data_IF_368551462852
#
_entry.id   IF_368551462852
#
_cell.length_a   1.000
_cell.length_b   1.000
_cell.length_c   1.000
_cell.angle_alpha   90.00
_cell.angle_beta   90.00
_cell.angle_gamma   90.00
#
_symmetry.space_group_name_H-M   'P 1'
#
loop_
_entity.id
_entity.type
_entity.pdbx_description
1 polymer ?
#
# COMPACT_ATOMS: atom_id res chain seq x y z
N UNK A 1 6.42 -10.32 29.68
CA UNK A 1 7.36 -10.82 28.57
C UNK A 1 6.36 -11.37 27.61
N UNK A 2 6.15 -10.81 26.39
CA UNK A 2 5.08 -11.63 25.42
C UNK A 2 5.94 -12.44 24.93
N UNK A 3 7.34 -12.18 24.02
CA UNK A 3 8.20 -12.53 23.06
C UNK A 3 9.81 -12.53 23.54
N UNK A 4 10.66 -13.15 23.18
CA UNK A 4 12.17 -12.90 22.99
C UNK A 4 12.14 -12.16 21.56
N UNK A 5 12.06 -12.13 20.67
CA UNK A 5 11.45 -12.14 19.20
C UNK A 5 10.44 -11.74 18.57
N UNK A 6 9.94 -11.00 17.78
CA UNK A 6 8.84 -10.89 17.04
C UNK A 6 9.12 -10.63 15.38
N UNK A 7 8.17 -11.40 14.74
CA UNK A 7 8.03 -10.78 13.52
C UNK A 7 6.96 -9.67 13.08
N UNK A 8 6.71 -8.75 12.54
CA UNK A 8 6.18 -7.62 12.98
C UNK A 8 5.71 -6.83 11.02
N UNK A 9 4.41 -7.37 10.77
CA UNK A 9 4.27 -6.22 9.23
C UNK A 9 2.98 -6.15 9.34
N UNK A 10 2.78 -5.25 7.75
CA UNK A 10 1.27 -4.57 8.65
C UNK A 10 1.15 -4.44 6.82
N UNK A 11 -0.16 -3.57 6.37
CA UNK A 11 -0.62 -3.13 4.95
C UNK A 11 -0.71 -3.68 4.55
N UNK A 12 -0.58 -5.51 4.03
CA UNK A 12 -0.62 -5.97 3.02
C UNK A 12 -1.57 -5.87 1.87
N UNK A 13 -3.02 -5.13 1.97
CA UNK A 13 -4.20 -4.93 1.12
C UNK A 13 -3.91 -6.06 -0.24
N UNK A 14 -4.55 -7.13 0.31
CA UNK A 14 -5.12 -8.37 -0.50
C UNK A 14 -6.71 -7.93 -0.58
N UNK A 15 -6.66 -8.17 -2.09
CA UNK A 15 -7.11 -7.79 -3.03
C UNK A 15 -7.20 -6.06 -4.03
N UNK A 16 -5.94 -5.39 -3.83
CA UNK A 16 -5.46 -3.96 -4.06
C UNK A 16 -5.68 -4.64 -5.94
N UNK A 17 -5.42 -3.71 -6.24
CA UNK A 17 -5.89 -3.46 -7.79
C UNK A 17 -6.29 -3.83 -8.63
N UNK A 18 -7.72 -3.82 -8.26
CA UNK A 18 -8.98 -4.29 -8.69
C UNK A 18 -9.16 -6.06 -8.39
N UNK A 19 -8.61 -6.36 -7.27
CA UNK A 19 -8.59 -7.64 -6.79
C UNK A 19 -7.61 -8.38 -7.84
N UNK A 20 -6.32 -7.95 -8.31
CA UNK A 20 -5.26 -8.42 -9.17
C UNK A 20 -5.10 -9.83 -8.94
N UNK A 21 -5.57 -11.15 -9.24
CA UNK A 21 -4.37 -12.41 -8.75
C UNK A 21 -2.79 -12.14 -8.86
N UNK A 22 -1.95 -11.28 -9.80
CA UNK A 22 -0.90 -10.90 -9.33
C UNK A 22 -0.35 -10.58 -8.36
N UNK A 23 -1.34 -9.18 -7.38
CA UNK A 23 -1.14 -8.63 -6.25
C UNK A 23 -1.59 -9.44 -4.85
N UNK A 24 -2.18 -10.62 -5.39
CA UNK A 24 -2.65 -11.49 -4.12
C UNK A 24 -1.72 -12.85 -4.25
N UNK A 25 -1.22 -12.83 -5.65
CA UNK A 25 0.42 -14.04 -4.91
C UNK A 25 1.19 -13.04 -4.67
N UNK A 26 1.63 -11.88 -4.81
CA UNK A 26 2.89 -10.99 -4.24
C UNK A 26 2.96 -10.92 -2.70
N UNK A 27 1.52 -11.37 -2.37
CA UNK A 27 1.07 -10.89 -0.96
C UNK A 27 1.21 -12.60 -0.01
N UNK A 28 0.54 -13.54 -1.23
CA UNK A 28 1.17 -14.74 -0.29
C UNK A 28 2.46 -15.53 -0.63
N UNK A 29 3.58 -14.80 -1.99
CA UNK A 29 5.06 -15.04 -1.67
C UNK A 29 5.48 -14.40 -0.46
N UNK A 30 4.94 -13.06 -0.55
CA UNK A 30 5.86 -12.26 0.83
C UNK A 30 5.46 -13.24 2.19
N UNK A 31 4.51 -13.79 2.53
CA UNK A 31 3.68 -13.87 3.65
C UNK A 31 5.01 -15.52 3.89
N UNK A 32 5.00 -16.33 2.42
CA UNK A 32 5.64 -17.47 2.40
C UNK A 32 7.56 -17.31 2.95
N UNK A 33 7.82 -16.04 2.19
CA UNK A 33 9.38 -15.34 2.52
C UNK A 33 9.50 -15.26 3.74
N UNK A 34 8.30 -14.08 4.74
CA UNK A 34 8.49 -13.50 5.41
C UNK A 34 8.72 -15.05 6.91
N UNK A 35 7.50 -16.04 6.95
CA UNK A 35 7.72 -16.95 7.57
C UNK A 35 8.87 -17.59 7.46
N UNK A 36 9.65 -18.08 6.66
CA UNK A 36 10.65 -18.97 6.23
C UNK A 36 11.77 -17.94 7.18
N UNK A 37 11.75 -16.71 6.47
CA UNK A 37 12.68 -15.68 7.82
C UNK A 37 12.73 -15.89 9.15
N UNK A 38 11.24 -15.45 9.50
CA UNK A 38 11.29 -15.57 11.40
C UNK A 38 11.30 -17.16 11.38
N UNK A 39 10.94 -19.08 10.65
CA UNK A 39 11.99 -20.26 10.89
C UNK A 39 13.15 -20.03 10.78
N UNK A 40 14.17 -19.22 10.30
CA UNK A 40 15.43 -19.36 10.39
C UNK A 40 15.95 -18.46 11.77
N UNK A 41 14.93 -17.80 11.93
CA UNK A 41 15.58 -17.23 13.71
C UNK A 41 15.25 -17.69 15.00
N UNK A 42 14.13 -18.63 14.81
CA UNK A 42 13.35 -18.86 15.86
C UNK A 42 12.43 -18.42 16.16
N UNK A 43 11.84 -17.84 15.61
CA UNK A 43 10.57 -17.09 15.90
C UNK A 43 9.57 -17.46 15.86
N UNK A 44 8.43 -17.74 16.51
CA UNK A 44 7.28 -18.14 17.41
C UNK A 44 6.16 -17.14 17.30
N UNK A 45 6.22 -15.78 17.71
CA UNK A 45 5.32 -14.48 17.87
C UNK A 45 5.25 -13.96 16.53
N UNK A 46 4.47 -13.70 16.21
CA UNK A 46 3.89 -13.00 14.86
C UNK A 46 3.14 -11.64 15.24
N UNK A 47 2.83 -10.72 14.55
CA UNK A 47 2.06 -9.43 15.07
C UNK A 47 2.02 -8.87 13.77
N UNK A 48 0.45 -8.53 13.19
CA UNK A 48 0.00 -7.88 12.21
C UNK A 48 -1.01 -6.69 12.46
N UNK A 49 -0.34 -5.65 12.11
CA UNK A 49 -0.74 -3.99 12.60
C UNK A 49 -1.79 -3.70 11.79
N UNK A 50 -2.32 -4.56 10.87
CA UNK A 50 -4.09 -3.91 10.59
C UNK A 50 -3.69 -3.66 8.46
N UNK A 51 -4.72 -3.50 8.08
CA UNK A 51 -4.77 -3.81 6.35
C UNK A 51 -4.68 -4.78 5.70
N UNK A 52 -5.41 -5.87 5.90
CA UNK A 52 -5.10 -7.18 5.37
C UNK A 52 -5.51 -7.33 4.18
N UNK A 53 -7.19 -6.64 3.96
CA UNK A 53 -7.86 -6.29 2.75
C UNK A 53 -7.96 -5.23 2.41
N UNK A 54 -7.94 -4.51 1.37
CA UNK A 54 -7.92 -3.48 0.60
C UNK A 54 -9.23 -3.30 0.04
N UNK A 55 -10.28 -4.20 0.18
CA UNK A 55 -11.65 -3.54 -0.07
C UNK A 55 -12.84 -4.30 1.24
N UNK A 56 -13.22 -2.62 1.35
CA UNK A 56 -13.64 -3.02 2.78
C UNK A 56 -15.02 -3.75 2.44
N UNK A 57 -16.20 -2.94 1.52
CA UNK A 57 -17.47 -3.80 1.32
C UNK A 57 -17.78 -5.12 0.57
N UNK A 58 -16.87 -5.27 -0.22
CA UNK A 58 -16.70 -6.80 -0.65
C UNK A 58 -15.43 -7.15 -0.76
N UNK A 59 -15.44 -8.44 -0.56
CA UNK A 59 -13.89 -10.01 -0.87
C UNK A 59 -14.08 -10.53 -1.99
N UNK A 60 -13.82 -10.32 -2.85
CA UNK A 60 -13.53 -10.88 -4.19
C UNK A 60 -13.30 -12.59 -3.77
N UNK A 61 -13.97 -13.89 -4.35
CA UNK A 61 -13.87 -14.88 -4.24
C UNK A 61 -11.81 -15.33 -4.45
N UNK A 62 -11.75 -15.28 -5.38
CA UNK A 62 -10.40 -15.27 -5.62
C UNK A 62 -9.74 -14.74 -3.80
N UNK A 63 -9.21 -13.55 -4.16
CA UNK A 63 -8.72 -12.79 -2.60
C UNK A 63 -9.19 -13.67 -1.71
N UNK A 64 -10.64 -14.29 -1.15
CA UNK A 64 -10.89 -14.26 -0.02
C UNK A 64 -10.08 -16.11 0.18
N UNK A 65 -9.95 -16.92 -1.19
CA UNK A 65 -8.92 -18.11 -1.25
C UNK A 65 -7.31 -17.99 -0.48
N UNK A 66 -6.77 -16.53 -1.23
CA UNK A 66 -5.71 -16.17 -0.60
C UNK A 66 -6.07 -15.76 0.58
N UNK A 67 -6.95 -15.18 1.31
CA UNK A 67 -6.75 -14.86 2.96
C UNK A 67 -6.46 -15.99 3.40
N UNK A 68 -7.81 -16.95 3.05
CA UNK A 68 -7.92 -18.64 4.11
C UNK A 68 -6.39 -19.36 4.04
N UNK A 69 -6.04 -19.44 2.66
CA UNK A 69 -4.61 -20.03 2.86
C UNK A 69 -3.62 -19.43 3.37
N UNK A 70 -3.43 -17.94 3.69
CA UNK A 70 -2.11 -17.11 4.33
C UNK A 70 -2.68 -17.25 5.91
N UNK A 71 -4.17 -17.33 5.90
CA UNK A 71 -4.54 -17.09 7.93
C UNK A 71 -3.94 -18.48 7.93
N UNK A 72 -3.91 -19.83 7.37
CA UNK A 72 -3.74 -21.05 7.93
C UNK A 72 -2.40 -21.49 7.80
N UNK A 73 -1.30 -20.65 7.00
CA UNK A 73 -0.03 -20.68 7.21
C UNK A 73 0.42 -19.90 7.95
N UNK A 74 0.04 -19.31 8.36
CA UNK A 74 0.39 -18.32 9.84
C UNK A 74 -0.33 -19.15 10.85
N UNK A 75 -0.94 -19.09 11.20
CA UNK A 75 -1.49 -20.06 12.33
C UNK A 75 -0.58 -21.76 12.63
N UNK A 76 -0.66 -22.39 11.17
CA UNK A 76 0.52 -23.17 11.21
C UNK A 76 2.32 -23.22 11.56
N UNK A 77 2.53 -21.86 11.39
CA UNK A 77 3.69 -21.62 11.52
C UNK A 77 4.27 -20.82 12.97
N UNK A 78 3.51 -20.19 13.52
CA UNK A 78 3.66 -19.05 14.32
C UNK A 78 2.58 -19.98 15.85
N UNK A 79 3.22 -19.89 17.39
CA UNK A 79 2.40 -20.56 18.77
C UNK A 79 1.33 -19.49 18.41
N UNK A 80 1.66 -17.70 18.16
CA UNK A 80 1.03 -16.68 18.72
C UNK A 80 0.81 -15.89 17.50
N UNK A 81 -0.33 -15.79 17.04
CA UNK A 81 -0.42 -14.64 15.99
C UNK A 81 -1.72 -13.28 16.07
N UNK A 82 -1.09 -12.40 16.82
CA UNK A 82 -1.87 -11.29 16.59
C UNK A 82 -2.05 -10.55 15.58
N UNK A 83 -3.32 -10.32 15.42
CA UNK A 83 -3.84 -9.47 14.20
C UNK A 83 -5.11 -8.24 14.59
N UNK A 84 -4.17 -7.20 14.37
CA UNK A 84 -4.96 -6.14 14.62
C UNK A 84 -5.85 -5.17 13.57
N UNK A 85 -7.33 -4.83 13.56
CA UNK A 85 -7.62 -4.81 12.45
C UNK A 85 -7.30 -2.99 12.18
N UNK A 86 -7.30 -3.17 11.03
CA UNK A 86 -7.00 -1.85 10.27
C UNK A 86 -8.42 -0.66 9.59
N UNK A 87 -8.10 0.14 9.27
CA UNK A 87 -9.15 1.07 8.76
C UNK A 87 -9.63 0.43 7.36
N UNK A 88 -8.95 -0.36 6.71
CA UNK A 88 -9.31 -1.17 5.23
C UNK A 88 -10.26 -2.51 5.74
N UNK A 89 -9.62 -2.98 6.88
CA UNK A 89 -10.69 -4.27 7.39
C UNK A 89 -12.03 -4.18 7.87
N UNK A 90 -12.26 -2.71 8.62
CA UNK A 90 -13.65 -3.07 8.60
C UNK A 90 -15.10 -2.44 7.81
N UNK A 91 -15.95 -2.48 7.75
CA UNK A 91 -17.40 -2.54 6.44
C UNK A 91 -17.32 -0.99 7.05
N UNK A 92 -17.56 -0.59 8.07
CA UNK A 92 -18.10 0.72 8.55
C UNK A 92 -16.83 1.49 9.15
N UNK A 93 -16.40 2.57 8.30
CA UNK A 93 -14.93 3.27 8.65
C UNK A 93 -14.90 3.61 10.40
N UNK A 94 -16.54 3.64 10.94
CA UNK A 94 -16.22 4.77 11.93
C UNK A 94 -17.20 3.56 13.00
N UNK A 95 -17.39 2.26 12.80
CA UNK A 95 -18.17 1.13 13.54
C UNK A 95 -17.13 -0.22 13.66
N UNK A 96 -16.90 -1.19 14.11
CA UNK A 96 -16.39 -2.30 14.49
C UNK A 96 -17.23 -3.57 14.29
N UNK A 97 -18.72 -3.56 13.86
CA UNK A 97 -19.55 -4.26 13.84
C UNK A 97 -19.51 -5.28 12.75
N UNK A 98 -18.56 -5.13 11.76
CA UNK A 98 -18.36 -5.94 10.82
C UNK A 98 -16.53 -6.13 10.40
N UNK A 99 -15.89 -6.77 10.46
CA UNK A 99 -14.78 -6.90 9.99
C UNK A 99 -14.56 -7.87 8.62
N UNK A 100 -13.24 -7.64 7.87
CA UNK A 100 -13.28 -8.37 6.66
C UNK A 100 -12.65 -9.68 7.02
N UNK A 101 -12.16 -10.21 8.21
CA UNK A 101 -11.41 -11.74 8.70
C UNK A 101 -12.03 -12.22 9.30
N UNK A 102 -13.25 -12.57 9.62
CA UNK A 102 -13.94 -13.66 10.94
C UNK A 102 -13.26 -14.49 10.67
N UNK A 103 -13.41 -15.27 10.03
CA UNK A 103 -12.57 -16.84 9.79
C UNK A 103 -11.24 -16.70 10.49
N UNK A 104 -10.64 -15.65 11.17
CA UNK A 104 -9.32 -15.92 11.12
C UNK A 104 -9.45 -16.44 12.89
N UNK A 105 -10.69 -15.83 13.18
CA UNK A 105 -10.86 -16.02 14.97
C UNK A 105 -11.04 -17.78 15.14
N UNK A 106 -11.32 -18.36 14.06
CA UNK A 106 -11.39 -19.86 13.98
C UNK A 106 -10.49 -20.65 14.20
N UNK A 107 -8.82 -19.82 14.14
CA UNK A 107 -7.91 -20.76 14.09
C UNK A 107 -7.30 -20.39 15.59
N UNK A 108 -6.75 -21.60 16.22
CA UNK A 108 -6.44 -21.56 17.73
C UNK A 108 -5.02 -20.37 17.77
N UNK A 109 -4.06 -20.61 17.11
CA UNK A 109 -3.02 -19.21 17.27
C UNK A 109 -3.17 -18.23 17.08
N UNK A 110 -3.86 -17.83 16.22
CA UNK A 110 -4.36 -16.31 15.75
C UNK A 110 -5.41 -15.80 17.48
N UNK A 111 -5.09 -14.43 17.13
CA UNK A 111 -5.75 -13.64 17.85
C UNK A 111 -6.18 -12.50 16.97
N UNK A 112 -7.37 -12.27 16.81
CA UNK A 112 -8.24 -10.68 16.43
C UNK A 112 -8.45 -9.87 17.11
N UNK A 113 -8.09 -8.41 17.00
CA UNK A 113 -8.11 -7.69 18.04
C UNK A 113 -8.40 -6.59 17.11
N UNK A 114 -10.39 -6.85 17.54
CA UNK A 114 -10.91 -6.00 16.58
C UNK A 114 -12.09 -4.42 17.70
N UNK A 115 -12.18 -5.45 18.75
CA UNK A 115 -13.32 -5.19 19.58
C UNK A 115 -13.19 -3.81 20.51
N UNK A 116 -11.54 -4.34 21.29
CA UNK A 116 -10.91 -3.73 22.51
C UNK A 116 -9.72 -3.71 22.45
N UNK A 117 -9.15 -2.91 22.91
CA UNK A 117 -7.61 -2.77 23.26
C UNK A 117 -7.33 -4.25 24.09
N UNK A 118 -6.23 -5.19 23.73
CA UNK A 118 -6.36 -6.25 23.89
C UNK A 118 -4.25 -5.94 24.81
N UNK A 119 -4.30 -5.90 25.89
CA UNK A 119 -2.79 -5.94 26.92
C UNK A 119 -2.26 -7.09 27.08
N UNK A 120 -1.44 -8.01 26.74
CA UNK A 120 -0.40 -8.94 27.04
C UNK A 120 1.21 -8.82 26.95
N UNK A 121 1.73 -9.54 28.49
CA UNK A 121 2.93 -9.39 28.27
C UNK A 121 3.80 -8.44 28.45
N UNK A 122 2.99 -6.88 29.21
CA UNK A 122 3.69 -5.88 28.95
C UNK A 122 3.96 -5.46 27.51
N UNK A 123 2.72 -5.81 26.42
CA UNK A 123 2.52 -5.01 25.46
C UNK A 123 0.88 -4.62 25.24
N UNK A 124 0.50 -3.47 24.42
CA UNK A 124 -0.60 -3.17 24.19
C UNK A 124 -0.56 -3.07 22.65
N UNK A 125 -2.05 -3.90 22.28
CA UNK A 125 -2.36 -4.13 20.88
C UNK A 125 -3.94 -3.00 20.44
N UNK A 126 -3.62 -2.58 19.73
CA UNK A 126 -5.03 -1.26 19.23
C UNK A 126 -5.28 -1.55 18.03
N UNK A 127 -6.98 -1.73 17.62
CA UNK A 127 -7.12 -1.71 16.77
C UNK A 127 -7.35 -0.01 16.22
N UNK A 128 -7.81 0.01 14.79
CA UNK A 128 -8.10 1.20 14.35
C UNK A 128 -9.17 2.03 15.09
N UNK A 129 -8.95 3.01 15.71
CA UNK A 129 -9.68 3.85 16.49
C UNK A 129 -11.12 4.43 15.93
N UNK A 130 -12.03 4.05 16.51
CA UNK A 130 -13.46 5.07 16.48
C UNK A 130 -14.05 5.37 17.10
N UNK A 131 -14.43 6.71 16.87
CA UNK A 131 -15.29 8.27 17.69
C UNK A 131 -14.33 8.60 18.74
N UNK A 132 -14.39 8.62 19.74
CA UNK A 132 -14.01 9.23 21.19
C UNK A 132 -12.55 8.49 21.90
N UNK A 133 -12.79 6.68 20.78
CA UNK A 133 -11.93 5.72 21.77
C UNK A 133 -10.05 6.04 21.60
N UNK A 134 -9.75 7.13 21.11
CA UNK A 134 -8.37 7.71 21.42
C UNK A 134 -8.19 8.57 22.76
N UNK A 135 -9.20 9.01 22.97
CA UNK A 135 -9.07 9.43 24.68
C UNK A 135 -8.33 8.26 25.56
N UNK A 136 -8.84 6.62 25.79
CA UNK A 136 -8.40 5.58 26.21
C UNK A 136 -7.01 5.46 26.17
N UNK A 137 -6.18 5.28 25.02
CA UNK A 137 -4.92 4.87 24.42
C UNK A 137 -4.09 6.08 25.19
N UNK A 138 -4.58 7.19 25.75
CA UNK A 138 -3.23 8.14 26.26
C UNK A 138 -2.59 7.66 27.81
N UNK A 139 -3.45 7.39 28.02
CA UNK A 139 -3.02 6.35 29.61
C UNK A 139 -2.36 5.27 29.76
N UNK A 140 -2.31 4.71 28.15
CA UNK A 140 -1.07 3.29 28.50
C UNK A 140 -0.24 3.28 28.32
N UNK A 141 0.25 2.70 29.87
CA UNK A 141 1.88 2.36 30.33
C UNK A 141 2.07 0.98 29.80
N UNK A 142 2.85 0.70 28.76
CA UNK A 142 3.69 -0.76 28.23
C UNK A 142 4.76 -0.09 27.94
N UNK A 143 5.55 -1.77 27.80
CA UNK A 143 6.57 -1.40 27.27
C UNK A 143 7.17 -1.62 25.38
N UNK A 144 5.85 -2.19 24.78
CA UNK A 144 5.44 -2.02 23.39
C UNK A 144 4.10 -1.74 23.14
N UNK A 145 3.59 -0.93 22.35
CA UNK A 145 2.02 -0.83 22.10
C UNK A 145 2.46 -0.41 20.38
N UNK A 146 1.31 -1.54 19.92
CA UNK A 146 0.93 -1.61 18.29
C UNK A 146 -0.06 -1.21 18.14
N UNK A 147 -0.32 -0.31 17.15
CA UNK A 147 -1.59 -0.04 16.48
C UNK A 147 -1.67 0.02 14.67
N UNK A 148 -3.05 0.80 15.09
CA UNK A 148 -3.30 1.31 13.33
C UNK A 148 -3.65 2.92 13.18
N UNK A 149 -2.63 3.62 13.60
CA UNK A 149 -3.23 5.03 13.85
C UNK A 149 -2.53 5.63 12.65
N UNK A 150 -3.77 6.97 12.33
CA UNK A 150 -3.36 8.36 11.67
C UNK A 150 -3.06 9.48 12.37
N UNK A 151 -1.43 9.43 13.00
CA UNK A 151 -1.30 10.59 13.15
C UNK A 151 -0.89 11.68 12.43
N UNK A 152 -1.05 12.76 13.51
CA UNK A 152 -0.69 14.20 12.42
C UNK A 152 0.66 14.21 12.17
N UNK A 153 1.25 14.96 11.34
CA UNK A 153 2.79 15.44 11.17
C UNK A 153 3.33 14.02 10.23
N UNK A 154 2.97 12.88 10.07
CA UNK A 154 3.76 11.67 9.14
C UNK A 154 3.68 12.37 8.20
N UNK A 155 4.24 11.26 7.24
CA UNK A 155 3.75 11.23 5.81
C UNK A 155 3.18 10.55 5.40
N UNK A 156 1.74 10.84 5.03
CA UNK A 156 1.17 9.63 4.31
C UNK A 156 1.91 8.67 2.98
N UNK A 157 2.33 9.84 2.26
CA UNK A 157 2.99 8.76 1.54
C UNK A 157 4.21 10.19 0.82
N UNK A 158 4.88 10.07 0.05
CA UNK A 158 6.34 10.71 0.08
C UNK A 158 6.09 11.97 -0.27
N UNK A 159 5.04 12.67 -0.47
CA UNK A 159 5.15 14.49 -0.81
C UNK A 159 4.21 15.00 0.46
N UNK A 160 2.77 14.35 0.68
CA UNK A 160 1.94 15.07 1.62
C UNK A 160 1.99 14.15 3.82
N UNK A 161 2.22 15.14 4.37
CA UNK A 161 1.99 14.90 5.45
C UNK A 161 0.39 15.00 5.81
N UNK A 162 0.22 14.02 6.91
CA UNK A 162 -1.36 14.34 7.68
C UNK A 162 -1.51 15.34 8.52
N UNK A 163 -2.56 16.48 8.23
CA UNK A 163 -3.12 17.58 8.89
C UNK A 163 -3.28 16.48 10.28
N UNK A 164 -3.69 17.93 11.01
CA UNK A 164 -4.22 18.02 12.37
C UNK A 164 -5.87 18.16 12.10
N UNK A 165 -6.57 17.33 12.53
CA UNK A 165 -7.58 16.76 12.76
C UNK A 165 -8.33 16.74 14.27
N UNK A 166 -7.18 16.95 15.14
CA UNK A 166 -8.02 17.23 16.39
C UNK A 166 -7.86 15.71 17.39
N UNK A 167 -7.56 14.87 16.31
CA UNK A 167 -7.26 13.32 17.35
C UNK A 167 -6.33 13.18 17.78
N UNK A 168 -5.72 11.76 17.96
CA UNK A 168 -4.60 11.15 18.82
C UNK A 168 -3.45 11.85 17.83
N UNK A 169 -2.68 12.38 18.84
CA UNK A 169 -1.22 12.74 18.64
C UNK A 169 -0.27 12.17 18.86
N UNK A 170 0.75 12.04 18.20
CA UNK A 170 2.34 11.53 18.95
C UNK A 170 3.02 11.88 20.52
N UNK A 171 2.51 12.68 20.85
CA UNK A 171 2.83 13.39 22.12
C UNK A 171 2.25 12.54 23.22
N UNK A 172 0.78 12.44 22.71
CA UNK A 172 -0.70 11.52 23.54
C UNK A 172 0.26 10.21 24.10
N UNK A 173 1.20 9.44 23.18
CA UNK A 173 1.55 8.46 23.23
C UNK A 173 2.86 7.95 24.22
N UNK A 174 3.33 8.75 24.77
CA UNK A 174 4.19 8.90 25.90
C UNK A 174 4.47 7.56 26.54
N UNK A 175 2.97 7.41 27.15
CA UNK A 175 3.41 6.02 27.90
C UNK A 175 4.40 4.97 27.92
N UNK A 176 4.22 4.53 26.06
CA UNK A 176 4.92 3.42 25.68
C UNK A 176 6.26 3.57 25.70
N UNK A 177 7.41 2.50 26.16
CA UNK A 177 8.56 2.66 25.47
C UNK A 177 9.24 2.82 24.27
N UNK A 178 8.22 2.60 23.19
CA UNK A 178 8.02 2.07 21.62
C UNK A 178 6.38 1.95 21.34
N UNK A 179 6.19 3.05 20.53
CA UNK A 179 4.93 2.62 19.25
C UNK A 179 5.42 1.99 18.07
N UNK A 180 4.36 1.05 17.74
CA UNK A 180 4.56 1.02 16.30
C UNK A 180 3.04 0.78 15.31
N UNK A 181 3.27 1.51 14.32
CA UNK A 181 2.08 1.41 13.88
C UNK A 181 1.39 0.99 12.03
N UNK A 182 0.66 0.21 11.41
CA UNK A 182 0.38 0.56 10.53
C UNK A 182 -0.22 1.79 9.88
N UNK A 183 -0.88 1.82 8.72
CA UNK A 183 -1.61 2.85 8.34
C UNK A 183 -0.79 3.94 7.31
N UNK A 184 0.31 4.27 7.65
CA UNK A 184 1.15 4.84 6.84
C UNK A 184 2.18 4.33 6.11
N UNK A 185 2.35 4.29 4.79
CA UNK A 185 3.06 3.36 3.76
C UNK A 185 4.76 3.42 3.86
N UNK A 186 4.54 4.86 4.15
CA UNK A 186 6.11 5.08 3.84
C UNK A 186 7.03 4.92 5.38
N UNK A 187 8.07 4.02 5.43
CA UNK A 187 9.11 4.05 6.65
C UNK A 187 9.14 5.36 7.35
N UNK A 188 8.59 5.58 8.38
CA UNK A 188 9.30 6.64 9.12
C UNK A 188 9.12 6.41 10.73
N UNK A 189 10.11 7.66 11.61
CA UNK A 189 9.88 7.55 12.69
C UNK A 189 9.91 9.08 13.55
N UNK A 190 9.32 9.43 14.61
CA UNK A 190 9.53 10.54 15.46
C UNK A 190 9.19 10.07 16.77
N UNK A 191 10.19 10.33 17.41
CA UNK A 191 9.84 10.47 18.91
C UNK A 191 10.15 8.51 19.09
N UNK A 192 9.19 8.26 19.99
CA UNK A 192 9.00 6.76 20.14
C UNK A 192 8.19 6.29 18.91
N UNK A 193 7.51 6.96 18.34
CA UNK A 193 6.92 6.25 17.16
C UNK A 193 7.29 6.10 16.24
N UNK A 194 6.98 4.93 15.32
CA UNK A 194 7.56 4.24 14.38
C UNK A 194 6.61 3.71 13.36
N UNK A 195 6.66 3.94 12.27
CA UNK A 195 5.65 3.41 10.72
C UNK A 195 6.74 2.71 10.28
N UNK A 196 6.81 1.23 10.23
CA UNK A 196 7.78 0.32 9.47
C UNK A 196 7.10 0.52 7.96
N UNK A 197 6.33 0.93 7.55
CA UNK A 197 5.72 0.89 6.22
C UNK A 197 5.22 -0.32 5.89
N UNK A 198 4.56 -0.23 4.91
CA UNK A 198 3.50 -1.39 3.97
C UNK A 198 5.24 -2.32 3.53
N UNK A 199 4.49 -4.38 3.60
CA UNK A 199 5.33 -5.18 3.04
C UNK A 199 5.76 -4.92 1.76
N UNK A 200 5.49 -4.37 0.76
CA UNK A 200 6.18 -4.21 -0.42
C UNK A 200 5.46 -2.56 -1.19
N UNK A 201 6.51 -2.48 -1.90
CA UNK A 201 5.18 -1.07 -2.76
C UNK A 201 4.56 -1.37 -3.51
N UNK A 202 3.04 -0.87 -3.41
CA UNK A 202 1.84 -0.95 -4.07
C UNK A 202 1.41 -0.34 -5.01
N UNK A 203 1.79 0.78 -5.56
CA UNK A 203 1.59 1.64 -6.34
C UNK A 203 2.70 2.88 -6.69
N UNK A 204 2.69 3.97 -7.34
CA UNK A 204 3.69 4.62 -7.82
C UNK A 204 4.01 5.41 -7.10
N UNK A 205 3.31 5.93 -5.58
CA UNK A 205 3.57 7.40 -4.77
C UNK A 205 5.01 6.08 -3.98
N UNK A 206 4.84 4.67 -4.26
CA UNK A 206 6.00 4.14 -3.51
C UNK A 206 6.95 3.70 -4.05
N UNK A 207 7.50 4.71 -5.21
CA UNK A 207 7.96 4.32 -6.21
C UNK A 207 9.45 5.02 -6.15
N UNK A 208 10.64 3.75 -6.44
CA UNK A 208 12.18 4.08 -5.39
C UNK A 208 12.23 3.64 -3.67
N UNK A 209 10.81 3.11 -3.41
CA UNK A 209 10.78 2.86 -2.23
C UNK A 209 10.84 1.14 -1.87
N UNK A 210 12.21 0.46 -2.31
CA UNK A 210 12.34 -0.74 -2.44
C UNK A 210 13.16 -1.57 -1.19
N UNK A 211 13.46 -0.72 -0.26
CA UNK A 211 13.58 -1.20 1.31
C UNK A 211 12.17 -1.42 2.12
N UNK A 212 11.65 -2.34 1.73
CA UNK A 212 10.12 -2.87 2.14
C UNK A 212 10.17 -4.47 2.45
N UNK A 213 9.78 -4.93 3.57
CA UNK A 213 9.22 -6.04 4.10
C UNK A 213 9.02 -6.30 5.42
N UNK A 214 9.44 -7.68 6.05
CA UNK A 214 9.46 -7.55 7.60
C UNK A 214 10.26 -6.51 8.17
N UNK A 215 9.49 -6.35 9.91
CA UNK A 215 10.67 -6.07 10.87
C UNK A 215 10.71 -7.09 12.05
N UNK A 216 11.49 -7.48 12.15
CA UNK A 216 12.04 -8.11 13.54
C UNK A 216 12.24 -6.84 14.87
N UNK A 217 11.79 -7.51 15.98
CA UNK A 217 11.71 -7.15 16.85
C UNK A 217 11.99 -7.69 18.26
N UNK A 218 13.15 -7.40 19.29
CA UNK A 218 13.87 -7.57 19.79
C UNK A 218 13.18 -7.65 21.01
N UNK A 219 12.96 -8.16 22.28
CA UNK A 219 12.36 -7.39 23.84
C UNK A 219 12.98 -6.55 23.94
N UNK A 220 14.57 -6.09 23.92
CA UNK A 220 15.51 -5.22 24.40
C UNK A 220 14.64 -3.61 23.78
N UNK A 221 14.40 -3.88 22.65
CA UNK A 221 13.53 -2.59 21.99
C UNK A 221 14.69 -2.75 20.61
N UNK A 222 15.72 -3.71 20.24
CA UNK A 222 16.01 -3.24 18.74
C UNK A 222 15.24 -4.41 17.61
N UNK A 223 15.77 -3.46 17.20
CA UNK A 223 15.11 -3.19 15.76
C UNK A 223 15.81 -3.78 14.31
N UNK A 224 15.30 -4.41 13.87
CA UNK A 224 15.89 -5.01 12.31
C UNK A 224 14.95 -4.91 11.34
N UNK A 225 14.98 -4.34 10.23
CA UNK A 225 14.11 -4.08 8.80
C UNK A 225 14.68 -5.17 7.94
N UNK A 226 14.28 -6.43 7.36
CA UNK A 226 14.35 -7.48 6.43
C UNK A 226 13.86 -6.88 5.38
N UNK A 227 14.08 -6.10 4.15
CA UNK A 227 13.73 -5.88 2.49
C UNK A 227 13.58 -7.47 2.00
N UNK A 228 12.02 -7.25 1.47
CA UNK A 228 11.75 -8.83 0.68
C UNK A 228 12.41 -8.53 -0.51
N UNK A 229 12.99 -9.93 -0.88
CA UNK A 229 14.44 -9.35 -2.33
C UNK A 229 13.08 -9.88 -3.06
N UNK A 230 12.02 -10.13 -3.56
CA UNK A 230 11.44 -10.35 -4.67
C UNK A 230 9.73 -9.80 -4.66
N UNK A 231 10.44 -8.50 -3.81
CA UNK A 231 9.64 -7.41 -4.48
C UNK A 231 9.19 -6.77 -5.58
N UNK A 232 7.87 -6.63 -5.71
CA UNK A 232 7.45 -5.70 -7.10
C UNK A 232 8.20 -4.31 -6.93
N UNK A 233 8.46 -3.71 -8.22
CA UNK A 233 9.17 -2.34 -7.91
C UNK A 233 8.53 -1.58 -8.67
N UNK A 234 8.61 -0.24 -8.34
CA UNK A 234 7.92 0.87 -9.17
C UNK A 234 9.03 1.80 -9.53
N UNK A 235 8.80 2.04 -10.79
CA UNK A 235 10.17 2.83 -11.49
C UNK A 235 9.28 4.29 -12.01
N UNK A 236 9.64 5.35 -11.89
CA UNK A 236 9.32 6.57 -12.36
C UNK A 236 10.61 7.21 -13.29
N UNK A 237 11.39 7.44 -14.21
CA UNK A 237 11.93 7.94 -15.00
C UNK A 237 11.81 8.65 -16.61
N UNK A 238 13.15 9.49 -17.13
CA UNK A 238 12.62 10.03 -18.39
C UNK A 238 13.35 8.72 -19.16
N UNK A 239 12.98 8.86 -20.21
CA UNK A 239 13.53 7.49 -21.27
C UNK A 239 14.31 7.79 -21.95
N UNK A 240 15.15 9.37 -21.64
CA UNK A 240 16.52 9.00 -22.00
C UNK A 240 17.71 8.28 -21.03
N UNK A 241 17.31 8.80 -20.03
CA UNK A 241 17.88 7.62 -18.82
C UNK A 241 17.72 6.08 -18.50
N UNK A 242 16.73 5.96 -19.28
CA UNK A 242 16.03 4.32 -19.40
C UNK A 242 16.83 3.76 -20.64
N UNK A 243 17.44 3.91 -21.80
CA UNK A 243 18.00 3.62 -22.87
C UNK A 243 19.39 3.53 -22.42
N UNK A 244 19.80 4.48 -21.69
CA UNK A 244 21.55 4.19 -21.56
C UNK A 244 21.50 3.19 -20.51
N UNK A 245 21.13 3.05 -19.26
CA UNK A 245 21.35 1.80 -18.54
C UNK A 245 20.22 1.26 -18.42
N UNK A 246 19.21 0.20 -19.03
CA UNK A 246 18.10 -0.18 -18.64
C UNK A 246 18.04 -1.25 -17.68
N UNK A 247 19.14 -1.78 -17.73
CA UNK A 247 19.37 -3.16 -16.76
C UNK A 247 19.44 -2.33 -15.11
N UNK A 248 19.99 -1.27 -14.99
CA UNK A 248 19.93 -0.89 -13.75
C UNK A 248 18.48 -0.48 -13.48
N UNK A 249 17.34 -0.15 -14.13
CA UNK A 249 16.08 0.59 -13.59
C UNK A 249 14.82 -0.53 -13.91
N UNK A 250 15.41 -1.26 -14.91
CA UNK A 250 14.01 -2.72 -15.07
C UNK A 250 14.32 -4.06 -14.35
N UNK A 251 13.91 -4.71 -13.96
CA UNK A 251 14.33 -6.30 -13.34
C UNK A 251 12.87 -6.90 -13.58
N UNK A 252 12.62 -8.06 -13.27
CA UNK A 252 11.10 -8.86 -13.33
C UNK A 252 10.46 -7.91 -12.16
N UNK A 253 8.74 -8.15 -12.48
CA UNK A 253 7.89 -7.56 -11.99
C UNK A 253 8.01 -6.25 -11.65
N UNK A 254 8.52 -5.01 -12.25
CA UNK A 254 8.61 -3.76 -12.53
C UNK A 254 7.31 -3.33 -12.89
N UNK A 255 6.74 -2.34 -12.61
CA UNK A 255 6.11 -1.03 -12.83
C UNK A 255 6.57 0.04 -13.24
N UNK A 256 6.75 0.49 -14.55
CA UNK A 256 7.58 1.61 -15.20
C UNK A 256 7.16 2.84 -15.66
N UNK A 257 7.22 3.91 -15.05
CA UNK A 257 6.43 5.05 -16.12
C UNK A 257 7.69 5.83 -16.51
N UNK A 258 7.36 6.16 -17.63
CA UNK A 258 8.71 6.43 -18.63
C UNK A 258 7.88 7.67 -18.91
N UNK A 259 8.45 8.98 -18.47
CA UNK A 259 8.35 10.35 -19.29
C UNK A 259 9.00 10.42 -20.34
N UNK A 260 8.53 10.57 -21.74
CA UNK A 260 8.86 11.16 -22.97
C UNK A 260 9.91 12.11 -22.98
N UNK A 261 10.70 12.52 -22.47
CA UNK A 261 11.67 13.45 -22.70
C UNK A 261 12.64 13.48 -23.71
N UNK A 262 12.54 13.01 -24.82
CA UNK A 262 13.38 12.62 -26.15
C UNK A 262 12.14 12.53 -27.63
N UNK A 263 12.50 12.90 -28.51
CA UNK A 263 11.33 13.01 -29.84
C UNK A 263 11.76 11.66 -30.05
N UNK A 264 10.59 11.16 -30.23
CA UNK A 264 10.62 10.17 -30.83
C UNK A 264 9.06 9.79 -31.58
N UNK A 265 9.01 8.93 -32.58
CA UNK A 265 7.44 8.50 -33.10
C UNK A 265 6.99 7.14 -31.97
N UNK A 266 5.48 7.31 -32.76
CA UNK A 266 4.98 6.25 -32.04
C UNK A 266 4.91 4.82 -32.52
N UNK A 267 5.47 4.47 -33.42
CA UNK A 267 5.94 3.34 -33.68
C UNK A 267 7.14 2.90 -33.02
N UNK A 268 8.26 3.86 -32.47
CA UNK A 268 9.88 4.14 -31.77
C UNK A 268 9.10 3.62 -30.55
N UNK A 269 8.18 4.33 -30.12
CA UNK A 269 7.47 4.10 -28.41
C UNK A 269 7.18 2.68 -28.44
N UNK A 270 6.12 2.30 -29.17
CA UNK A 270 5.49 0.96 -29.11
C UNK A 270 6.62 -0.02 -28.94
N UNK A 271 7.47 0.15 -29.82
CA UNK A 271 8.83 -0.73 -30.04
C UNK A 271 9.57 -1.31 -28.82
N UNK A 272 9.74 0.32 -27.84
CA UNK A 272 10.36 0.32 -27.36
C UNK A 272 9.59 -0.78 -26.01
N UNK A 273 8.20 -0.14 -26.01
CA UNK A 273 7.55 -0.57 -24.54
C UNK A 273 7.52 -2.08 -24.81
N UNK A 274 6.97 -2.88 -26.30
CA UNK A 274 7.10 -4.21 -26.18
C UNK A 274 8.29 -5.01 -25.85
N UNK A 275 9.22 -4.14 -26.34
CA UNK A 275 11.02 -5.00 -26.34
C UNK A 275 11.20 -4.64 -24.85
N UNK A 276 10.71 -3.98 -24.17
CA UNK A 276 11.67 -3.89 -22.62
C UNK A 276 10.52 -4.65 -21.70
N UNK A 277 9.29 -4.51 -22.25
CA UNK A 277 8.09 -5.31 -21.19
C UNK A 277 8.74 -7.08 -21.65
N UNK A 278 8.96 -7.23 -23.01
CA UNK A 278 9.54 -8.47 -22.91
C UNK A 278 10.95 -9.00 -22.37
N UNK A 279 12.05 -8.48 -22.12
CA UNK A 279 13.15 -8.92 -22.26
C UNK A 279 13.62 -8.87 -20.56
N UNK A 280 12.91 -7.40 -19.76
CA UNK A 280 12.92 -7.44 -18.33
C UNK A 280 11.75 -8.35 -17.52
N UNK A 281 10.87 -8.81 -17.97
CA UNK A 281 9.60 -9.41 -17.90
C UNK A 281 8.68 -8.59 -16.83
N UNK A 282 8.37 -7.53 -17.33
CA UNK A 282 8.02 -6.25 -16.49
C UNK A 282 6.36 -6.58 -16.64
N UNK A 283 5.90 -6.10 -15.09
CA UNK A 283 4.21 -6.28 -14.99
C UNK A 283 3.42 -5.24 -15.69
N UNK A 284 4.29 -3.83 -16.01
CA UNK A 284 3.67 -3.04 -16.75
C UNK A 284 4.81 -2.00 -17.31
N UNK A 285 4.68 -1.36 -18.36
CA UNK A 285 5.60 -0.29 -18.87
C UNK A 285 4.92 0.94 -19.63
N UNK A 286 3.92 2.11 -18.81
CA UNK A 286 3.80 3.10 -19.53
C UNK A 286 4.34 4.19 -20.18
N UNK A 287 4.15 4.57 -21.12
CA UNK A 287 4.98 6.25 -21.55
C UNK A 287 3.76 6.98 -21.41
N UNK A 288 4.48 8.36 -20.78
CA UNK A 288 3.80 9.33 -20.52
C UNK A 288 4.56 10.66 -21.51
N UNK A 289 3.70 11.27 -22.15
CA UNK A 289 4.62 12.26 -22.49
C UNK A 289 4.92 13.74 -21.43
N UNK A 290 5.92 14.37 -21.90
CA UNK A 290 6.85 15.57 -21.04
C UNK A 290 5.80 16.44 -21.23
N UNK A 291 5.37 17.05 -19.47
CA UNK A 291 4.57 18.27 -19.89
C UNK A 291 5.60 19.32 -20.69
N UNK A 292 5.40 19.94 -21.42
CA UNK A 292 6.24 20.92 -22.24
C UNK A 292 5.78 21.84 -21.52
N UNK A 293 6.48 22.84 -20.75
CA UNK A 293 6.68 24.11 -20.33
C UNK A 293 5.80 25.18 -21.60
N UNK A 294 4.84 26.03 -21.69
CA UNK A 294 4.70 26.80 -22.54
C UNK A 294 5.88 27.93 -22.41
N UNK A 295 6.57 27.64 -23.31
CA UNK A 295 7.66 28.62 -23.67
C UNK A 295 7.47 28.77 -25.24
N UNK A 296 6.78 29.90 -25.46
CA UNK A 296 6.36 30.56 -26.76
C UNK A 296 7.44 30.45 -27.91
N UNK A 297 6.55 30.14 -28.71
CA UNK A 297 6.38 30.74 -30.66
C UNK A 297 7.85 29.69 -31.36
N UNK A 298 7.47 29.33 -32.04
CA UNK A 298 8.04 28.85 -33.02
C UNK A 298 8.06 27.50 -33.65
N UNK A 299 7.62 26.52 -34.21
CA UNK A 299 7.67 25.58 -34.85
C UNK A 299 6.56 25.05 -36.04
N UNK A 300 7.12 25.71 -37.25
CA UNK A 300 6.35 25.41 -38.22
C UNK A 300 6.92 24.53 -38.77
N UNK A 301 5.85 23.23 -39.00
CA UNK A 301 6.09 22.34 -39.72
C UNK A 301 6.91 20.59 -39.11
N UNK A 302 5.76 19.59 -38.78
CA UNK A 302 6.40 18.34 -38.65
C UNK A 302 4.88 17.50 -37.57
N UNK A 303 3.86 17.27 -38.37
CA UNK A 303 3.52 16.13 -37.69
C UNK A 303 2.98 16.27 -36.08
N UNK A 304 2.25 16.82 -36.42
CA UNK A 304 1.28 16.77 -34.53
C UNK A 304 0.96 15.37 -34.17
N UNK A 305 1.74 14.78 -33.26
CA UNK A 305 0.96 13.70 -32.59
C UNK A 305 0.38 14.86 -31.39
N UNK A 306 -0.84 14.95 -31.65
CA UNK A 306 -2.18 15.05 -30.82
C UNK A 306 -2.29 14.01 -29.58
N UNK A 307 -1.53 14.12 -28.67
CA UNK A 307 -1.51 13.17 -27.34
C UNK A 307 -3.28 14.04 -27.29
N UNK A 308 -4.60 13.59 -27.84
CA UNK A 308 -5.87 14.13 -27.18
C UNK A 308 -5.63 14.02 -25.37
N UNK A 309 -5.88 15.17 -25.07
CA UNK A 309 -6.11 15.32 -23.42
C UNK A 309 -7.12 14.52 -22.99
N UNK A 310 -7.06 13.90 -22.14
CA UNK A 310 -8.06 12.80 -21.48
C UNK A 310 -9.46 13.56 -21.79
N UNK A 311 -9.81 14.51 -21.67
CA UNK A 311 -11.15 15.23 -21.86
C UNK A 311 -11.45 15.97 -23.11
N UNK A 312 -10.69 15.92 -23.92
CA UNK A 312 -11.03 15.56 -26.00
C UNK A 312 -11.32 14.15 -26.32
N UNK A 313 -10.81 13.22 -25.51
CA UNK A 313 -10.90 11.89 -25.49
C UNK A 313 -12.62 11.64 -25.24
N UNK A 314 -13.01 12.28 -23.73
CA UNK A 314 -14.39 11.69 -23.49
C UNK A 314 -15.43 12.37 -24.32
N UNK A 315 -14.99 13.48 -24.08
CA UNK A 315 -15.90 14.46 -25.07
C UNK A 315 -16.06 14.23 -26.35
N UNK A 316 -15.27 13.31 -27.36
CA UNK A 316 -15.17 13.09 -28.27
C UNK A 316 -16.24 11.80 -28.40
N UNK A 317 -15.90 10.84 -27.11
CA UNK A 317 -16.95 9.70 -27.05
C UNK A 317 -18.15 10.25 -26.93
N UNK A 318 -18.49 10.77 -25.99
CA UNK A 318 -19.56 11.92 -25.90
C UNK A 318 -20.16 12.05 -26.98
N UNK A 319 -19.63 13.01 -27.84
CA UNK A 319 -20.07 13.35 -28.97
C UNK A 319 -20.46 12.10 -29.88
N UNK A 320 -20.21 10.76 -30.24
CA UNK A 320 -20.93 9.42 -30.65
C UNK A 320 -21.53 8.72 -29.95
N UNK A 321 -22.54 9.83 -28.86
CA UNK A 321 -23.62 8.78 -27.92
C UNK A 321 -24.92 8.90 -28.75
N UNK A 322 -25.79 8.30 -29.13
CA UNK A 322 -26.90 8.18 -29.73
C UNK A 322 -27.60 7.57 -28.76
N UNK A 323 -28.38 8.12 -27.82
CA UNK A 323 -29.71 7.89 -27.19
C UNK A 323 -30.93 8.45 -27.34
N UNK A 324 -32.08 7.94 -27.67
CA UNK A 324 -33.38 7.99 -27.66
C UNK A 324 -33.84 9.02 -26.54
N UNK A 325 -33.52 8.53 -25.39
CA UNK A 325 -33.63 9.02 -24.14
C UNK A 325 -32.70 10.21 -23.12
N UNK A 326 -31.61 10.15 -23.16
CA UNK A 326 -30.89 11.09 -22.93
C UNK A 326 -30.03 12.08 -23.85
N UNK A 327 -30.61 13.30 -23.51
CA UNK A 327 -29.74 14.05 -24.62
C UNK A 327 -28.19 14.49 -24.30
N UNK A 328 -27.62 14.05 -25.83
CA UNK A 328 -26.34 14.45 -25.61
C UNK A 328 -25.24 15.53 -24.74
N UNK A 329 -26.22 16.77 -24.66
CA UNK A 329 -25.50 18.21 -24.16
C UNK A 329 -25.77 17.76 -22.76
N UNK A 330 -26.49 16.86 -22.37
CA UNK A 330 -27.02 16.50 -20.83
C UNK A 330 -25.68 16.40 -20.39
N UNK A 331 -24.79 15.17 -20.92
CA UNK A 331 -23.97 14.57 -20.70
C UNK A 331 -22.81 15.24 -20.73
N UNK A 332 -22.70 15.95 -21.81
CA UNK A 332 -21.35 17.21 -21.97
C UNK A 332 -21.32 18.29 -20.58
N UNK A 333 -22.55 18.62 -20.02
CA UNK A 333 -22.88 19.38 -19.41
C UNK A 333 -22.29 18.83 -17.65
N UNK A 334 -22.80 17.23 -17.71
CA UNK A 334 -22.15 16.55 -15.93
C UNK A 334 -20.69 16.61 -16.45
N UNK A 335 -20.40 16.08 -17.16
CA UNK A 335 -18.99 15.77 -17.90
C UNK A 335 -17.84 16.77 -17.26
N UNK A 336 -18.53 18.35 -17.84
CA UNK A 336 -18.06 19.66 -17.68
C UNK A 336 -18.14 19.62 -15.89
N UNK A 337 -18.86 19.65 -15.36
CA UNK A 337 -19.44 20.34 -13.63
C UNK A 337 -18.57 19.23 -12.82
N UNK A 338 -18.30 18.12 -13.25
CA UNK A 338 -17.12 17.34 -12.61
C UNK A 338 -15.33 17.43 -12.21
N UNK A 339 -15.08 18.20 -13.33
CA UNK A 339 -13.96 18.75 -13.38
C UNK A 339 -13.56 20.56 -12.66
N UNK A 340 -14.60 20.86 -11.96
CA UNK A 340 -14.29 22.38 -11.10
C UNK A 340 -14.51 21.80 -9.46
#
# INVERSE_FOLDING_TARGET
MLFDKAVVFTDIHLGNKNNSRLHNQDCEDFIIWMINEAKKRGITKCIFMGDWHHHRATINVSTLNYTVSNLRRLNDSFEQVIMIMGNHDLYYREKREIHSIPMGEEYPNIRIVNEEIYEEGNCAFIPWLVEDEWKKVKNIKCKFMFGHFELPSFYMNALVQMPDHGGLKAEDLSGPEKVFSGHFHKRQERGNVIYPGNCFPHNFSDAWDDDRGCMFLDWDGTIEYQAWPAAPKYRTLPLSKLIDEPEKYLADKTYARITLDVGITYEEANFIKETFAKQYDLREISLIPSKKEEHTNDWQQGVDIEVENVDTIVLSQLDSVQSETIKKQMLIDIYNGLSN
#
